data_IF_636882015378
#
_entry.id   IF_636882015378
#
_cell.length_a   1.000
_cell.length_b   1.000
_cell.length_c   1.000
_cell.angle_alpha   90.00
_cell.angle_beta   90.00
_cell.angle_gamma   90.00
#
_symmetry.space_group_name_H-M   'P 1'
#
loop_
_entity.id
_entity.type
_entity.pdbx_description
1 polymer ?
#
# COMPACT_ATOMS: atom_id res chain seq x y z
N UNK A 1 1.18 19.07 30.71
CA UNK A 1 0.95 18.14 30.65
C UNK A 1 1.92 17.58 29.45
N UNK A 2 2.00 16.46 29.97
CA UNK A 2 2.78 15.29 28.77
C UNK A 2 2.32 14.43 28.28
N UNK A 3 1.68 14.83 27.15
CA UNK A 3 0.53 14.07 26.39
C UNK A 3 1.72 12.76 25.49
N UNK A 4 3.37 12.81 25.99
CA UNK A 4 4.54 11.71 25.30
C UNK A 4 4.54 10.29 26.35
N UNK A 5 4.44 10.94 27.62
CA UNK A 5 4.42 10.01 28.66
C UNK A 5 2.83 9.27 28.61
N UNK A 6 1.91 10.13 28.40
CA UNK A 6 0.21 9.73 28.79
C UNK A 6 0.32 8.26 27.91
N UNK A 7 0.64 8.47 26.63
CA UNK A 7 0.20 7.89 25.30
C UNK A 7 1.43 7.02 24.81
N UNK A 8 2.90 7.26 25.41
CA UNK A 8 3.77 5.73 24.79
C UNK A 8 3.01 4.66 24.74
N UNK A 9 2.59 4.20 26.12
CA UNK A 9 2.28 2.62 25.93
C UNK A 9 1.39 2.11 24.91
N UNK A 10 0.30 3.24 24.67
CA UNK A 10 -0.25 2.72 23.35
C UNK A 10 -0.08 3.31 22.50
N UNK A 11 0.62 4.06 21.98
CA UNK A 11 1.70 4.03 20.93
C UNK A 11 2.88 2.84 20.77
N UNK A 12 3.36 2.41 21.52
CA UNK A 12 4.50 0.84 21.40
C UNK A 12 2.87 -0.31 21.16
N UNK A 13 2.63 -0.28 21.59
CA UNK A 13 1.08 -0.97 21.72
C UNK A 13 0.53 -1.09 20.08
N UNK A 14 0.58 0.09 19.79
CA UNK A 14 -0.25 0.00 18.31
C UNK A 14 0.79 -0.21 17.21
N UNK A 15 1.98 0.36 17.18
CA UNK A 15 3.13 -0.57 16.43
C UNK A 15 3.14 -1.62 16.64
N UNK A 16 3.80 -2.54 17.23
CA UNK A 16 3.31 -3.78 17.59
C UNK A 16 2.41 -4.45 16.74
N UNK A 17 1.30 -3.89 16.96
CA UNK A 17 0.35 -4.90 16.51
C UNK A 17 0.00 -4.39 14.42
N UNK A 18 0.59 -3.05 14.50
CA UNK A 18 0.89 -2.76 12.62
C UNK A 18 1.79 -3.40 12.76
N UNK A 19 2.69 -3.62 12.60
CA UNK A 19 4.19 -3.99 12.17
C UNK A 19 4.13 -5.39 11.22
N UNK A 20 3.39 -6.46 11.73
CA UNK A 20 2.86 -7.80 10.61
C UNK A 20 2.04 -7.40 9.92
N UNK A 21 1.08 -6.09 9.53
CA UNK A 21 0.13 -5.88 8.68
C UNK A 21 0.91 -4.91 7.67
N UNK A 22 1.24 -4.01 8.04
CA UNK A 22 2.14 -3.22 7.24
C UNK A 22 3.92 -3.52 6.86
N UNK A 23 4.04 -4.51 5.89
CA UNK A 23 4.87 -4.95 5.44
C UNK A 23 6.24 -4.22 5.27
N UNK A 24 5.55 -3.22 4.35
CA UNK A 24 5.98 -2.13 3.78
C UNK A 24 6.69 -0.58 4.03
N UNK A 25 6.15 -0.92 5.88
CA UNK A 25 6.66 0.19 6.46
C UNK A 25 7.50 -0.30 7.28
N UNK A 26 8.75 0.36 8.42
CA UNK A 26 9.47 -0.32 9.10
C UNK A 26 8.67 0.50 10.39
N UNK A 27 9.16 -0.40 11.57
CA UNK A 27 8.68 -0.09 12.70
C UNK A 27 9.03 1.64 13.30
N UNK A 28 9.79 2.29 12.79
CA UNK A 28 9.78 3.45 12.98
C UNK A 28 8.97 4.23 11.92
N UNK A 29 8.61 4.28 11.07
CA UNK A 29 7.98 4.75 10.31
C UNK A 29 6.52 4.98 10.83
N UNK A 30 6.05 3.55 11.32
CA UNK A 30 4.59 3.34 11.93
C UNK A 30 4.72 4.32 13.04
N UNK A 31 5.77 4.07 14.05
CA UNK A 31 5.73 5.03 15.32
C UNK A 31 5.64 6.58 14.93
N UNK A 32 6.37 6.91 14.06
CA UNK A 32 6.31 8.69 13.70
C UNK A 32 4.95 8.75 13.20
N UNK A 33 4.26 7.83 12.47
CA UNK A 33 3.06 8.18 11.77
C UNK A 33 1.71 8.06 13.31
N UNK A 34 1.92 6.90 14.27
CA UNK A 34 1.58 7.58 15.34
C UNK A 34 1.75 8.55 16.13
N UNK A 35 2.74 8.96 16.05
CA UNK A 35 2.88 10.49 17.19
C UNK A 35 2.59 11.35 15.91
N UNK A 36 2.55 11.28 14.95
CA UNK A 36 1.64 12.85 14.39
C UNK A 36 0.48 12.46 14.44
N UNK A 37 -0.25 11.20 14.34
CA UNK A 37 -1.33 11.28 14.28
C UNK A 37 -2.28 11.58 15.48
N UNK A 38 -1.62 11.36 16.82
CA UNK A 38 -1.85 12.10 17.96
C UNK A 38 -1.63 12.94 18.27
N UNK A 39 -0.67 14.21 17.46
CA UNK A 39 -0.23 15.71 17.47
C UNK A 39 -1.03 16.11 17.02
N UNK A 40 -1.85 15.79 15.89
CA UNK A 40 -3.34 16.86 15.11
C UNK A 40 -4.54 16.32 15.78
N UNK A 41 -4.70 15.28 16.54
CA UNK A 41 -5.51 14.88 17.06
C UNK A 41 -6.03 15.76 18.13
N UNK A 42 -4.51 15.79 19.53
CA UNK A 42 -4.27 16.43 20.54
C UNK A 42 -4.97 18.04 19.90
N UNK A 43 -4.06 18.22 18.96
CA UNK A 43 -3.89 19.73 18.82
C UNK A 43 -5.68 20.19 17.84
N UNK A 44 -6.49 19.35 17.75
CA UNK A 44 -7.59 19.50 17.06
C UNK A 44 -8.84 19.27 18.27
N UNK A 45 -8.49 18.70 19.50
CA UNK A 45 -9.52 18.22 20.49
C UNK A 45 -9.95 19.55 21.11
N UNK A 46 -11.26 19.76 21.20
CA UNK A 46 -12.06 21.23 21.89
C UNK A 46 -12.70 20.75 23.32
N UNK A 47 -12.60 18.93 23.34
CA UNK A 47 -13.15 18.75 24.87
C UNK A 47 -14.83 17.97 24.37
N UNK A 48 -15.56 18.84 23.72
CA UNK A 48 -16.98 18.52 23.28
C UNK A 48 -17.62 17.03 23.07
N UNK A 49 -16.39 16.82 21.91
CA UNK A 49 -16.42 14.88 21.29
C UNK A 49 -16.11 13.77 22.74
N UNK A 50 -16.47 14.51 24.47
CA UNK A 50 -15.81 13.58 24.72
C UNK A 50 -14.35 13.49 25.56
N UNK A 51 -14.19 12.43 26.14
CA UNK A 51 -12.73 12.36 26.43
C UNK A 51 -11.24 11.94 25.92
N UNK A 52 -10.06 12.87 25.46
CA UNK A 52 -9.08 12.77 25.05
C UNK A 52 -8.47 11.82 24.61
N UNK A 53 -8.48 10.52 25.34
CA UNK A 53 -7.87 9.37 24.94
C UNK A 53 -9.02 8.27 24.34
N UNK A 54 -10.14 8.69 24.58
CA UNK A 54 -11.07 7.97 23.15
C UNK A 54 -10.68 8.84 21.90
N UNK A 55 -10.56 10.03 21.47
CA UNK A 55 -10.50 10.40 20.28
C UNK A 55 -8.89 10.44 19.60
N UNK A 56 -7.81 10.59 20.89
CA UNK A 56 -6.78 9.93 20.54
C UNK A 56 -6.53 8.70 19.87
N UNK A 57 -7.15 7.88 20.47
CA UNK A 57 -7.37 5.88 19.93
C UNK A 57 -7.90 6.09 18.72
N UNK A 58 -9.24 6.56 18.53
CA UNK A 58 -9.96 7.05 17.04
C UNK A 58 -9.06 7.27 16.35
N UNK A 59 -8.25 8.90 15.99
CA UNK A 59 -7.29 9.31 15.12
C UNK A 59 -6.35 8.18 14.73
N UNK A 60 -5.20 7.93 16.20
CA UNK A 60 -4.23 6.94 15.58
C UNK A 60 -5.04 5.66 14.89
N UNK A 61 -5.68 5.00 14.96
CA UNK A 61 -6.38 3.72 15.07
C UNK A 61 -6.81 4.15 13.11
N UNK A 62 -8.02 5.24 12.82
CA UNK A 62 -8.04 5.53 11.95
C UNK A 62 -6.87 5.89 10.64
N UNK A 63 -5.68 6.26 11.16
CA UNK A 63 -4.87 6.47 10.56
C UNK A 63 -4.05 5.15 10.22
N UNK A 64 -4.11 4.60 11.00
CA UNK A 64 -2.95 2.45 10.67
C UNK A 64 -4.40 2.34 9.57
N UNK A 65 -5.50 2.61 10.00
CA UNK A 65 -6.61 1.44 8.49
C UNK A 65 -6.37 2.57 6.94
N UNK A 66 -5.99 3.56 7.07
CA UNK A 66 -5.67 4.78 6.17
C UNK A 66 -4.47 4.05 5.48
N UNK A 67 -3.39 3.70 5.80
CA UNK A 67 -1.83 3.05 5.70
C UNK A 67 -2.39 1.80 4.76
N UNK A 68 -3.27 1.00 5.25
CA UNK A 68 -3.07 -0.81 5.36
C UNK A 68 -3.97 -0.47 4.08
N UNK A 69 -5.17 0.42 3.79
CA UNK A 69 -6.11 0.75 2.41
C UNK A 69 -4.89 1.13 1.37
N UNK A 70 -3.97 2.16 1.99
CA UNK A 70 -2.94 2.77 0.99
C UNK A 70 -2.45 1.18 0.04
N UNK A 71 -1.79 0.38 1.38
CA UNK A 71 -0.90 -0.42 0.48
C UNK A 71 -2.23 -1.17 -0.65
N UNK A 72 -2.90 -1.73 0.24
CA UNK A 72 -4.04 -2.79 -0.78
C UNK A 72 -4.34 -2.35 -2.07
N UNK A 73 -4.48 -0.93 -2.21
CA UNK A 73 -4.97 -0.16 -3.62
C UNK A 73 -3.48 0.27 -4.61
N UNK A 74 -2.02 0.16 -4.07
CA UNK A 74 -0.91 -0.09 -4.45
C UNK A 74 -0.51 -1.06 -5.32
N UNK A 75 -0.98 -2.18 -4.32
CA UNK A 75 -0.97 -3.30 -4.84
C UNK A 75 -1.67 -4.15 -5.89
N UNK A 76 -3.20 -3.55 -5.90
CA UNK A 76 -4.13 -3.69 -7.29
C UNK A 76 -3.73 -3.03 -8.14
N UNK A 77 -3.50 -1.82 -8.39
CA UNK A 77 -3.04 -0.91 -9.41
C UNK A 77 -1.76 -1.74 -10.22
N UNK A 78 -0.40 -2.00 -9.14
CA UNK A 78 0.57 -2.90 -9.66
C UNK A 78 0.47 -4.52 -10.11
N UNK A 79 -0.81 -5.10 -9.71
CA UNK A 79 -1.34 -5.81 -10.42
C UNK A 79 -1.55 -5.73 -11.53
N UNK A 80 -2.68 -4.96 -12.09
CA UNK A 80 -3.43 -4.48 -13.17
C UNK A 80 -2.08 -3.90 -14.28
N UNK A 81 -1.12 -3.30 -14.04
CA UNK A 81 0.18 -2.94 -14.74
C UNK A 81 0.96 -4.30 -15.55
N UNK A 82 0.88 -4.99 -14.14
CA UNK A 82 1.62 -6.31 -15.04
C UNK A 82 0.74 -7.36 -15.46
N UNK A 83 -0.61 -7.44 -15.05
CA UNK A 83 -1.36 -8.34 -16.29
C UNK A 83 -1.51 -7.49 -17.72
N UNK A 84 -1.52 -6.24 -17.71
CA UNK A 84 -1.42 -5.26 -19.28
C UNK A 84 -0.14 -5.84 -19.59
N UNK A 85 1.13 -5.39 -19.20
CA UNK A 85 2.19 -5.80 -19.65
C UNK A 85 2.70 -6.99 -20.18
N UNK A 86 1.65 -8.40 -19.55
CA UNK A 86 1.71 -9.59 -19.68
C UNK A 86 1.01 -9.81 -21.36
N UNK A 87 -0.33 -9.18 -21.60
CA UNK A 87 -0.78 -9.01 -22.69
C UNK A 87 0.20 -8.59 -23.58
N UNK A 88 0.78 -7.38 -23.66
CA UNK A 88 1.57 -6.90 -24.62
C UNK A 88 2.82 -7.78 -25.55
N UNK A 89 2.97 -8.31 -24.27
CA UNK A 89 4.18 -9.44 -24.42
C UNK A 89 3.90 -10.21 -25.58
N UNK A 90 2.18 -10.68 -25.46
CA UNK A 90 2.59 -12.76 -25.63
C UNK A 90 1.50 -12.08 -26.71
N UNK A 91 1.05 -10.61 -27.44
CA UNK A 91 0.98 -10.19 -28.80
C UNK A 91 2.05 -9.79 -29.21
N UNK A 92 3.51 -9.77 -28.83
CA UNK A 92 4.56 -9.34 -30.01
C UNK A 92 5.29 -10.55 -30.20
N UNK A 93 4.87 -11.60 -29.24
CA UNK A 93 5.27 -13.24 -29.57
C UNK A 93 4.37 -14.15 -30.57
N UNK A 94 3.27 -13.92 -30.62
CA UNK A 94 2.53 -14.15 -31.90
C UNK A 94 2.48 -13.87 -33.23
N UNK A 95 2.83 -12.35 -33.20
CA UNK A 95 3.14 -11.40 -34.77
C UNK A 95 4.55 -12.18 -34.75
N UNK A 96 5.43 -12.30 -34.22
CA UNK A 96 6.64 -13.34 -34.80
C UNK A 96 6.56 -14.74 -35.39
N UNK A 97 4.96 -15.36 -34.57
CA UNK A 97 5.69 -16.57 -34.73
C UNK A 97 4.66 -17.10 -36.23
N UNK A 98 4.01 -16.07 -36.99
CA UNK A 98 3.52 -15.81 -38.32
C UNK A 98 4.59 -15.47 -39.67
N UNK A 99 5.67 -15.17 -39.25
CA UNK A 99 6.83 -14.96 -40.04
C UNK A 99 7.50 -16.06 -41.05
N UNK A 100 7.64 -17.45 -40.28
CA UNK A 100 8.36 -18.66 -40.48
C UNK A 100 7.90 -19.48 -41.05
N UNK A 101 6.71 -19.30 -41.77
CA UNK A 101 6.22 -20.43 -43.12
C UNK A 101 5.22 -19.78 -44.33
N UNK A 102 5.90 -19.74 -44.96
CA UNK A 102 5.44 -19.56 -46.36
C UNK A 102 5.96 -20.91 -47.51
N UNK A 103 4.96 -21.81 -47.73
CA UNK A 103 5.18 -23.24 -48.26
C UNK A 103 5.65 -22.88 -50.33
N UNK A 104 7.10 -23.70 -50.24
CA UNK A 104 6.46 -24.15 -51.83
C UNK A 104 5.72 -24.13 -53.15
N UNK A 105 6.53 -23.50 -54.21
CA UNK A 105 5.92 -23.18 -55.78
C UNK A 105 7.54 -23.13 -56.75
N UNK A 106 7.22 -24.65 -57.08
CA UNK A 106 8.30 -25.13 -58.00
C UNK A 106 8.48 -23.85 -59.57
N UNK A 107 9.74 -23.97 -60.00
CA UNK A 107 10.13 -24.17 -61.57
C UNK A 107 11.24 -24.41 -61.99
N UNK A 108 11.45 -25.57 -62.29
CA UNK A 108 11.29 -26.40 -63.92
C UNK A 108 12.77 -25.76 -64.26
N UNK A 109 13.97 -27.03 -64.66
CA UNK A 109 14.72 -27.65 -66.21
C UNK A 109 15.92 -26.20 -66.11
N UNK A 110 16.58 -27.00 -66.18
CA UNK A 110 17.66 -27.43 -67.53
C UNK A 110 18.35 -28.65 -67.42
#
# INVERSE_FOLDING_TARGET
>A
MDYTLQFKGFVKSTVRKNTAVLPDLTQKEIETECWAALAVAIHRWDGSKGKLSSWVYAAVTGRMKDLRKRLAIQQEINQEYSEFSAMDNDAEIMDQANDDDLPYLDFIVF
#
